data_IF_928940943504
#
_entry.id   IF_928940943504
#
_cell.length_a   1.000
_cell.length_b   1.000
_cell.length_c   1.000
_cell.angle_alpha   90.00
_cell.angle_beta   90.00
_cell.angle_gamma   90.00
#
_symmetry.space_group_name_H-M   'P 1'
#
loop_
_entity.id
_entity.type
_entity.pdbx_description
1 polymer ?
#
# COMPACT_ATOMS: atom_id res chain seq x y z
N UNK A 1 0.52 -7.21 2.94
CA UNK A 1 0.31 -7.80 3.40
C UNK A 1 -1.40 -7.63 4.51
N UNK A 2 -1.99 -8.09 4.30
CA UNK A 2 -2.93 -7.16 4.74
C UNK A 2 -3.70 -7.83 6.43
N UNK A 3 -3.65 -6.59 7.49
CA UNK A 3 -4.35 -6.97 8.69
C UNK A 3 -5.68 -6.21 8.65
N UNK A 4 -6.31 -5.73 7.91
CA UNK A 4 -7.48 -5.21 8.67
C UNK A 4 -8.88 -6.45 8.34
N UNK A 5 -9.09 -7.04 9.62
CA UNK A 5 -10.13 -7.98 9.18
C UNK A 5 -9.62 -9.46 8.43
N UNK A 6 -9.33 -10.24 9.17
CA UNK A 6 -9.60 -11.82 8.76
C UNK A 6 -9.18 -12.31 10.19
N UNK A 7 -10.51 -13.37 10.85
CA UNK A 7 -10.26 -14.31 11.99
C UNK A 7 -9.10 -15.08 11.89
N UNK A 8 -8.08 -15.06 12.47
CA UNK A 8 -7.71 -16.93 12.93
C UNK A 8 -8.82 -17.33 13.22
N UNK A 9 -8.93 -18.62 12.43
CA UNK A 9 -9.58 -19.40 13.46
C UNK A 9 -8.91 -20.69 13.02
N UNK A 10 -8.26 -21.41 13.99
CA UNK A 10 -7.59 -22.76 14.47
C UNK A 10 -8.20 -23.63 15.23
N UNK A 11 -8.34 -24.88 14.65
CA UNK A 11 -9.25 -26.07 14.56
C UNK A 11 -9.44 -26.79 15.85
N UNK A 12 -9.99 -27.30 17.01
CA UNK A 12 -10.34 -27.89 17.81
C UNK A 12 -11.73 -28.92 18.16
N UNK A 13 -11.44 -30.08 17.16
CA UNK A 13 -12.29 -31.43 16.58
C UNK A 13 -13.69 -31.00 17.03
N UNK A 14 -14.58 -32.03 16.27
CA UNK A 14 -15.41 -33.16 15.68
C UNK A 14 -16.06 -32.92 14.30
N UNK A 15 -16.57 -34.24 14.04
CA UNK A 15 -17.72 -34.31 12.87
C UNK A 15 -18.86 -34.08 13.03
N UNK A 16 -19.50 -32.66 12.72
CA UNK A 16 -20.77 -32.29 12.61
C UNK A 16 -21.22 -31.80 11.51
N UNK A 17 -21.66 -32.09 10.78
CA UNK A 17 -22.17 -30.89 9.32
C UNK A 17 -22.41 -29.62 10.60
N UNK A 18 -22.03 -28.19 10.11
CA UNK A 18 -22.82 -27.46 10.84
C UNK A 18 -22.09 -26.25 9.46
N UNK A 19 -23.23 -25.58 9.19
CA UNK A 19 -23.42 -24.65 8.14
C UNK A 19 -23.18 -23.52 9.56
N UNK A 20 -22.15 -22.80 9.04
CA UNK A 20 -21.99 -21.32 9.89
C UNK A 20 -23.03 -20.07 9.20
N UNK A 21 -23.11 -18.84 10.13
CA UNK A 21 -23.65 -17.85 9.81
C UNK A 21 -22.98 -16.76 8.98
N UNK A 22 -22.16 -17.24 8.02
CA UNK A 22 -21.89 -16.56 7.12
C UNK A 22 -22.78 -17.29 5.16
N UNK A 23 -23.33 -17.79 5.30
CA UNK A 23 -23.71 -18.53 4.20
C UNK A 23 -22.21 -19.09 2.83
N UNK A 24 -21.08 -19.15 3.15
CA UNK A 24 -20.23 -19.71 2.62
C UNK A 24 -19.55 -21.00 2.85
N UNK A 25 -19.67 -21.52 2.05
CA UNK A 25 -19.14 -22.57 2.26
C UNK A 25 -17.29 -22.80 2.57
N UNK A 26 -16.66 -23.94 3.23
CA UNK A 26 -15.31 -23.80 3.32
C UNK A 26 -14.79 -23.93 1.88
N UNK A 27 -15.16 -24.12 1.15
CA UNK A 27 -14.58 -24.40 -0.54
C UNK A 27 -14.44 -22.76 -0.95
N UNK A 28 -15.45 -22.06 -0.70
CA UNK A 28 -15.76 -20.68 -1.19
C UNK A 28 -14.61 -19.57 -0.27
N UNK A 29 -14.61 -19.88 1.19
CA UNK A 29 -13.30 -19.42 1.59
C UNK A 29 -11.88 -19.88 1.49
N UNK A 30 -11.67 -21.17 0.95
CA UNK A 30 -10.40 -21.32 0.41
C UNK A 30 -10.28 -20.57 -0.90
N UNK A 31 -11.69 -20.59 -2.06
CA UNK A 31 -11.02 -19.51 -3.56
C UNK A 31 -11.12 -18.38 -3.41
N UNK A 32 -12.02 -17.91 -2.32
CA UNK A 32 -11.49 -16.16 -1.88
C UNK A 32 -10.31 -15.85 -1.79
N UNK A 33 -9.94 -16.65 -0.76
CA UNK A 33 -8.46 -17.12 -0.06
C UNK A 33 -6.90 -16.85 -0.96
N UNK A 34 -7.76 -18.30 -2.15
CA UNK A 34 -6.49 -18.58 -3.14
C UNK A 34 -6.55 -17.82 -4.42
N UNK A 35 -8.09 -16.47 -4.39
CA UNK A 35 -7.88 -15.52 -5.34
C UNK A 35 -7.24 -14.23 -4.90
N UNK A 36 -7.40 -14.13 -3.83
CA UNK A 36 -6.79 -13.00 -2.83
C UNK A 36 -5.24 -13.24 -3.11
N UNK A 37 -4.60 -14.41 -2.86
CA UNK A 37 -3.25 -15.31 -2.64
C UNK A 37 -2.95 -14.86 -4.28
N UNK A 38 -3.66 -15.34 -4.88
CA UNK A 38 -3.46 -15.48 -6.11
C UNK A 38 -2.94 -13.73 -7.18
N UNK A 39 -3.21 -12.99 -6.10
CA UNK A 39 -3.50 -11.59 -6.59
C UNK A 39 -2.10 -10.44 -5.72
N UNK A 40 -1.52 -11.73 -5.25
CA UNK A 40 -0.18 -11.20 -4.00
C UNK A 40 0.97 -10.81 -4.89
N UNK A 41 1.22 -9.27 -5.05
CA UNK A 41 2.26 -8.96 -5.90
C UNK A 41 3.23 -8.96 -4.75
N UNK A 42 4.25 -10.21 -4.81
CA UNK A 42 5.55 -9.61 -4.39
C UNK A 42 6.17 -8.73 -5.58
N UNK A 43 7.23 -8.24 -4.00
CA UNK A 43 7.53 -6.55 -4.73
C UNK A 43 8.90 -6.48 -3.92
N UNK A 44 10.23 -6.97 -4.49
CA UNK A 44 11.15 -6.94 -3.64
C UNK A 44 11.65 -5.13 -3.63
N UNK A 45 11.08 -4.47 -3.89
CA UNK A 45 11.59 -2.67 -4.16
C UNK A 45 12.92 -2.58 -5.55
N UNK A 46 12.48 -1.90 -6.18
CA UNK A 46 12.88 -1.14 -7.68
C UNK A 46 13.82 0.09 -7.09
N UNK A 47 14.67 0.41 -6.72
CA UNK A 47 15.34 1.62 -6.73
C UNK A 47 16.14 2.25 -7.67
N UNK A 48 15.28 3.44 -8.55
CA UNK A 48 15.84 3.80 -9.70
C UNK A 48 16.94 5.08 -8.90
N UNK A 49 18.46 4.88 -9.59
CA UNK A 49 19.31 5.56 -9.48
C UNK A 49 19.94 6.60 -9.51
N UNK A 50 19.07 7.55 -9.52
CA UNK A 50 18.88 9.02 -9.83
C UNK A 50 18.27 9.95 -9.36
N UNK A 51 19.36 11.08 -9.28
CA UNK A 51 19.07 12.12 -8.11
C UNK A 51 17.99 12.92 -8.34
N UNK A 52 17.32 13.20 -7.31
CA UNK A 52 16.02 14.29 -7.12
C UNK A 52 15.16 13.72 -8.47
N UNK A 53 15.26 11.97 -8.13
CA UNK A 53 13.97 11.36 -8.86
C UNK A 53 12.99 11.09 -7.42
N UNK A 54 11.72 11.01 -7.58
CA UNK A 54 10.59 10.79 -6.37
C UNK A 54 10.44 8.88 -6.81
N UNK A 55 11.01 8.41 -5.15
CA UNK A 55 11.01 7.23 -4.71
C UNK A 55 9.68 6.62 -3.62
N UNK A 56 9.02 6.07 -3.73
CA UNK A 56 7.92 5.66 -3.08
C UNK A 56 8.43 4.19 -1.99
N UNK A 57 8.83 5.33 -0.47
CA UNK A 57 9.71 4.62 0.48
C UNK A 57 8.33 4.06 1.33
N UNK A 58 7.51 4.25 1.67
CA UNK A 58 5.89 4.17 2.56
C UNK A 58 4.80 4.19 1.46
N UNK A 59 4.02 2.71 1.15
CA UNK A 59 3.08 2.77 0.51
C UNK A 59 1.27 1.87 1.64
N UNK A 60 0.61 2.55 1.36
CA UNK A 60 -0.56 1.83 2.64
C UNK A 60 -1.04 0.34 1.41
N UNK A 61 -0.89 -0.70 2.01
CA UNK A 61 -0.79 -2.39 1.49
C UNK A 61 -2.46 -2.25 1.35
N UNK A 62 -3.58 -1.35 1.79
CA UNK A 62 -4.84 -1.60 1.83
C UNK A 62 -4.90 -1.05 0.45
N UNK A 63 -4.25 -0.41 -0.29
CA UNK A 63 -4.55 0.37 -1.62
C UNK A 63 -3.76 -0.52 -3.31
N UNK A 64 -3.87 -1.53 -2.96
CA UNK A 64 -2.80 -2.57 -3.88
C UNK A 64 -3.68 -2.33 -5.40
N UNK A 65 -4.83 -2.17 -5.67
CA UNK A 65 -5.13 -2.02 -6.94
C UNK A 65 -4.41 -0.65 -7.19
N UNK A 66 -4.49 0.47 -6.47
CA UNK A 66 -3.79 2.08 -6.94
C UNK A 66 -2.09 1.80 -6.85
N UNK A 67 -1.71 1.13 -6.00
CA UNK A 67 -0.38 0.24 -6.16
C UNK A 67 -0.19 0.05 -7.98
N UNK A 68 -0.66 -1.17 -8.56
CA UNK A 68 -1.16 -1.48 -9.50
C UNK A 68 -0.85 -0.53 -10.83
N UNK A 69 -1.53 0.63 -10.56
CA UNK A 69 -1.87 2.00 -11.28
C UNK A 69 -0.64 2.71 -11.17
N UNK A 70 -0.13 2.96 -9.85
CA UNK A 70 1.07 3.59 -9.50
C UNK A 70 2.23 3.15 -10.70
N UNK A 71 2.66 1.86 -10.82
CA UNK A 71 3.57 0.93 -11.25
C UNK A 71 3.18 1.19 -12.85
N UNK A 72 2.05 0.75 -13.08
CA UNK A 72 1.72 0.70 -14.15
C UNK A 72 1.67 1.99 -15.39
N UNK A 73 1.96 3.22 -15.10
CA UNK A 73 1.44 4.24 -15.12
C UNK A 73 3.04 4.86 -15.34
N UNK A 74 3.43 5.41 -14.20
CA UNK A 74 4.78 5.52 -14.15
C UNK A 74 6.17 5.37 -15.23
N UNK A 75 6.29 6.25 -16.33
CA UNK A 75 6.86 7.04 -16.94
C UNK A 75 8.28 5.34 -18.28
N UNK A 76 7.16 4.68 -18.69
CA UNK A 76 7.29 3.37 -18.92
C UNK A 76 7.82 1.95 -18.76
N UNK A 77 6.90 1.87 -17.12
CA UNK A 77 7.02 0.74 -16.01
C UNK A 77 8.18 1.00 -15.60
N UNK A 78 9.15 2.39 -15.13
CA UNK A 78 9.85 2.91 -13.75
C UNK A 78 9.71 3.83 -12.90
N UNK A 79 8.78 2.97 -12.37
CA UNK A 79 8.87 3.68 -11.17
C UNK A 79 9.52 2.95 -9.61
N UNK A 80 10.14 4.49 -9.38
CA UNK A 80 11.41 3.75 -8.32
C UNK A 80 10.68 4.18 -6.90
N UNK A 81 10.96 2.40 -6.43
CA UNK A 81 10.24 2.28 -5.41
C UNK A 81 11.44 1.55 -4.08
N UNK A 82 11.36 2.12 -2.69
CA UNK A 82 11.84 1.22 -1.67
C UNK A 82 10.72 0.35 -1.18
N UNK A 83 9.29 -0.02 -1.35
CA UNK A 83 8.50 -0.34 -0.35
C UNK A 83 8.32 -2.07 -0.58
N UNK A 84 8.56 -2.90 0.39
CA UNK A 84 8.77 -4.57 0.46
C UNK A 84 7.04 -5.27 0.35
N UNK A 85 6.60 -5.98 -0.18
CA UNK A 85 5.21 -6.86 -0.54
C UNK A 85 6.35 -8.29 -0.52
N UNK A 86 6.12 -9.02 1.17
CA UNK A 86 6.57 -10.33 0.87
C UNK A 86 4.96 -11.19 0.90
N UNK A 87 4.17 -11.89 -0.05
CA UNK A 87 2.92 -12.46 -0.07
C UNK A 87 3.38 -13.81 0.82
N UNK A 88 2.74 -14.16 1.52
CA UNK A 88 2.42 -15.92 1.87
C UNK A 88 3.18 -16.71 0.74
N UNK A 89 3.76 -17.75 1.16
CA UNK A 89 3.94 -18.74 0.11
C UNK A 89 5.58 -18.30 -0.74
N UNK A 90 5.86 -16.95 -0.41
CA UNK A 90 7.14 -16.53 -0.90
C UNK A 90 8.00 -16.93 -0.03
N UNK A 91 9.65 -17.33 -0.82
CA UNK A 91 10.88 -17.86 -0.10
C UNK A 91 11.04 -16.70 0.96
N UNK A 92 10.74 -15.54 1.20
CA UNK A 92 11.09 -14.81 2.38
C UNK A 92 10.12 -14.51 3.40
N UNK A 93 8.96 -14.93 3.06
CA UNK A 93 7.84 -15.00 4.23
C UNK A 93 7.81 -15.69 5.14
N UNK A 94 7.62 -15.09 6.38
CA UNK A 94 8.00 -15.80 7.68
C UNK A 94 9.62 -15.87 8.38
N UNK A 95 10.36 -15.52 7.26
CA UNK A 95 12.09 -15.17 7.51
C UNK A 95 11.94 -13.78 8.45
N UNK A 96 13.26 -14.12 9.57
CA UNK A 96 13.51 -13.23 10.73
C UNK A 96 14.82 -13.10 10.31
N UNK A 97 14.82 -11.37 10.28
CA UNK A 97 16.60 -10.78 10.46
C UNK A 97 16.86 -10.28 11.62
N UNK A 98 18.36 -10.94 12.11
CA UNK A 98 18.86 -10.68 13.55
C UNK A 98 19.33 -9.09 13.43
N UNK A 99 18.74 -8.59 14.35
CA UNK A 99 19.16 -7.09 14.43
C UNK A 99 20.87 -7.24 15.19
N UNK A 100 21.86 -6.61 14.35
CA UNK A 100 23.08 -6.42 15.58
C UNK A 100 23.10 -5.90 16.56
N UNK A 101 23.88 -6.61 17.82
CA UNK A 101 23.47 -6.23 19.23
C UNK A 101 24.43 -4.22 18.80
N UNK A 102 24.87 -4.13 17.76
CA UNK A 102 25.60 -2.61 17.93
C UNK A 102 24.38 -1.60 17.14
N UNK A 103 23.43 -2.05 16.79
CA UNK A 103 21.87 -1.26 16.87
C UNK A 103 22.05 -1.36 17.95
N UNK A 104 21.74 -1.78 18.99
CA UNK A 104 21.24 -1.47 20.13
C UNK A 104 19.76 -1.59 20.80
N UNK A 105 19.06 -2.34 19.78
CA UNK A 105 17.44 -2.53 19.31
C UNK A 105 17.12 -4.09 21.13
N UNK A 106 15.88 -3.86 20.95
CA UNK A 106 15.72 -5.14 22.11
C UNK A 106 15.19 -5.63 21.31
N UNK A 107 15.22 -7.02 21.48
CA UNK A 107 14.39 -8.38 20.81
C UNK A 107 16.14 -9.02 19.54
N UNK A 108 15.64 -10.07 19.36
CA UNK A 108 16.52 -11.29 18.70
C UNK A 108 16.31 -10.72 17.21
N UNK A 109 15.14 -10.11 16.73
CA UNK A 109 14.87 -9.96 15.40
C UNK A 109 13.86 -8.63 15.23
N UNK A 110 13.68 -8.06 13.96
CA UNK A 110 13.03 -6.80 14.07
C UNK A 110 11.79 -6.67 14.20
N UNK A 111 11.00 -7.71 14.09
CA UNK A 111 9.29 -7.87 14.85
C UNK A 111 9.37 -7.37 16.07
N UNK A 112 10.28 -7.66 16.98
CA UNK A 112 9.89 -6.49 18.50
C UNK A 112 9.72 -5.41 18.23
N UNK A 113 11.02 -4.28 17.32
CA UNK A 113 11.16 -2.96 17.60
C UNK A 113 9.56 -2.77 16.46
N UNK A 114 9.29 -3.86 15.45
CA UNK A 114 8.19 -3.04 14.65
C UNK A 114 6.99 -3.25 14.84
N UNK A 115 6.92 -4.59 15.81
CA UNK A 115 5.44 -4.48 16.04
C UNK A 115 5.50 -5.27 17.60
N UNK A 116 6.90 -5.23 18.22
CA UNK A 116 6.18 -5.54 19.81
C UNK A 116 6.46 -7.26 20.34
N UNK A 117 6.03 -7.92 19.36
CA UNK A 117 6.06 -9.51 19.29
C UNK A 117 6.59 -9.56 17.78
N UNK A 118 7.38 -11.43 17.68
CA UNK A 118 7.59 -12.37 16.84
C UNK A 118 6.15 -12.29 15.64
N UNK A 119 6.51 -12.10 14.51
CA UNK A 119 4.95 -12.37 13.94
C UNK A 119 4.94 -13.28 13.15
N UNK A 120 4.17 -14.59 12.67
CA UNK A 120 4.46 -15.39 11.75
C UNK A 120 4.77 -15.30 10.07
N UNK A 121 4.24 -13.69 9.51
CA UNK A 121 4.88 -13.42 8.69
C UNK A 121 6.41 -12.99 8.51
N UNK A 122 7.10 -12.80 9.49
CA UNK A 122 8.41 -12.25 10.04
C UNK A 122 9.14 -10.88 9.63
N UNK A 123 10.45 -10.27 9.36
CA UNK A 123 10.34 -9.04 9.16
C UNK A 123 11.59 -8.72 7.91
N UNK A 124 11.97 -10.19 7.82
CA UNK A 124 12.79 -10.15 6.59
C UNK A 124 12.58 -8.87 5.49
N UNK A 125 11.15 -8.58 5.22
CA UNK A 125 11.13 -7.31 4.52
C UNK A 125 11.54 -6.06 4.89
N UNK A 126 11.57 -5.83 6.04
CA UNK A 126 12.11 -4.77 6.61
C UNK A 126 13.64 -4.45 6.62
N UNK A 127 14.74 -5.68 6.80
CA UNK A 127 16.05 -5.52 6.00
C UNK A 127 15.98 -5.32 4.82
N UNK A 128 15.25 -5.59 3.91
CA UNK A 128 15.09 -5.22 2.43
C UNK A 128 14.95 -3.91 2.46
N UNK A 129 13.72 -3.75 3.16
CA UNK A 129 13.55 -1.75 3.01
C UNK A 129 14.23 -1.46 3.04
N UNK A 130 15.00 -1.25 3.95
CA UNK A 130 16.34 -0.25 4.56
C UNK A 130 17.52 -0.22 3.99
N UNK A 131 17.60 -1.53 2.99
CA UNK A 131 18.85 -1.55 2.16
C UNK A 131 18.37 -0.85 0.55
N UNK A 132 16.74 -0.80 0.40
CA UNK A 132 16.45 0.42 -0.51
C UNK A 132 16.39 1.36 -0.11
N UNK A 133 15.76 1.92 0.92
CA UNK A 133 16.41 3.13 1.66
C UNK A 133 17.07 3.53 1.34
N UNK A 134 18.44 3.38 2.33
CA UNK A 134 20.03 3.68 2.12
C UNK A 134 20.46 3.79 0.96
N UNK A 135 19.96 2.70 -0.45
CA UNK A 135 20.04 3.21 -1.52
C UNK A 135 19.69 4.54 -2.35
N UNK A 136 18.31 4.28 -2.02
CA UNK A 136 17.74 5.76 -2.40
C UNK A 136 18.32 7.03 -1.89
N UNK A 137 18.67 7.35 -1.03
CA UNK A 137 19.11 8.30 -0.19
C UNK A 137 20.73 8.89 -0.78
N UNK A 138 21.57 7.38 -0.82
CA UNK A 138 22.67 7.45 -1.43
C UNK A 138 22.76 8.12 -2.77
N UNK A 139 21.77 7.58 -3.45
CA UNK A 139 21.41 8.02 -4.97
C UNK A 139 20.95 9.89 -5.23
N UNK A 140 20.48 10.36 -4.21
CA UNK A 140 19.70 11.64 -3.80
C UNK A 140 18.70 11.52 -4.75
N UNK A 141 17.41 10.53 -4.08
CA UNK A 141 16.21 10.19 -4.68
C UNK A 141 15.72 11.26 -3.67
N UNK A 142 14.13 11.53 -3.94
CA UNK A 142 13.43 12.05 -3.03
C UNK A 142 12.21 10.87 -2.72
N UNK A 143 12.32 10.94 -1.52
CA UNK A 143 11.18 9.92 -0.44
C UNK A 143 10.41 10.38 -0.31
N UNK A 144 9.03 9.83 -1.21
CA UNK A 144 7.78 9.85 -1.23
C UNK A 144 7.33 8.35 0.38
N UNK A 145 6.21 9.11 1.40
CA UNK A 145 5.27 8.60 2.40
C UNK A 145 3.87 8.70 1.77
N UNK A 146 3.16 7.72 1.32
CA UNK A 146 1.95 7.44 1.11
C UNK A 146 0.88 7.87 2.69
N UNK A 147 0.09 8.46 2.66
CA UNK A 147 -0.81 8.41 3.87
C UNK A 147 -2.11 8.12 3.20
N UNK A 148 -3.09 7.73 4.58
CA UNK A 148 -4.42 7.23 4.17
C UNK A 148 -5.09 8.29 3.32
N UNK A 149 -6.61 8.35 2.45
CA UNK A 149 -6.86 9.78 2.28
C UNK A 149 -7.30 10.92 2.92
N UNK A 150 -6.97 12.38 3.22
CA UNK A 150 -7.19 12.66 3.83
C UNK A 150 -6.39 13.22 5.44
N UNK A 151 -5.42 12.61 5.06
CA UNK A 151 -4.88 11.91 6.83
C UNK A 151 -3.25 12.38 6.49
N UNK A 152 -2.75 12.92 5.55
CA UNK A 152 -1.19 13.65 5.38
C UNK A 152 -0.82 13.92 6.95
N UNK A 153 0.07 13.60 7.07
CA UNK A 153 0.64 13.62 8.52
C UNK A 153 0.42 12.63 9.88
N UNK A 154 -0.89 12.31 9.77
CA UNK A 154 -1.48 11.78 10.97
C UNK A 154 -1.31 10.13 11.16
N UNK A 155 -1.51 9.54 11.98
CA UNK A 155 -0.88 7.89 12.27
C UNK A 155 0.05 8.10 12.76
N UNK A 156 1.19 8.88 12.84
CA UNK A 156 2.49 8.66 12.94
C UNK A 156 2.98 7.83 14.39
N UNK A 157 4.30 7.51 15.07
CA UNK A 157 4.06 6.83 16.04
C UNK A 157 4.82 7.96 16.91
N UNK A 158 5.20 8.07 18.21
CA UNK A 158 6.11 9.12 18.21
C UNK A 158 7.48 8.86 18.72
N UNK A 159 7.95 7.51 18.07
CA UNK A 159 9.29 7.29 18.06
C UNK A 159 9.43 5.64 17.47
N UNK A 160 10.07 5.42 16.83
CA UNK A 160 10.77 3.85 16.30
C UNK A 160 10.87 3.14 17.92
N UNK A 161 11.20 3.37 18.98
CA UNK A 161 11.28 2.75 20.21
C UNK A 161 9.73 2.42 20.32
N UNK A 162 8.76 3.22 20.00
CA UNK A 162 7.56 3.20 20.58
C UNK A 162 6.41 2.27 20.12
N UNK A 163 7.08 1.98 18.39
CA UNK A 163 6.65 1.60 17.31
C UNK A 163 5.45 0.18 17.84
N UNK A 164 6.42 -0.28 18.09
CA UNK A 164 6.18 -2.23 18.52
C UNK A 164 4.92 -1.94 19.75
N UNK A 165 4.98 -1.26 20.70
CA UNK A 165 4.01 -0.97 21.97
C UNK A 165 3.07 -0.40 21.21
N UNK A 166 2.95 0.78 20.56
CA UNK A 166 1.47 1.08 19.88
C UNK A 166 0.94 -0.05 18.79
N UNK A 167 1.84 -0.91 18.53
CA UNK A 167 1.31 -2.03 17.73
C UNK A 167 0.39 -2.96 18.66
N UNK A 168 0.91 -3.31 19.43
CA UNK A 168 0.28 -4.37 20.41
C UNK A 168 -0.73 -3.88 20.89
N UNK A 169 -1.00 -2.16 21.62
CA UNK A 169 -2.32 -1.90 21.85
C UNK A 169 -3.17 -2.04 20.48
N UNK A 170 -2.94 -1.62 19.34
CA UNK A 170 -4.17 -1.55 18.12
C UNK A 170 -4.57 -2.90 18.19
N UNK A 171 -3.50 -4.10 18.30
CA UNK A 171 -3.71 -5.54 18.10
C UNK A 171 -4.89 -6.00 19.55
N UNK A 172 -4.69 -5.68 20.44
CA UNK A 172 -5.49 -5.66 21.64
C UNK A 172 -6.89 -5.36 21.51
N UNK A 173 -6.83 -3.94 21.40
CA UNK A 173 -8.41 -3.25 20.62
C UNK A 173 -8.91 -4.14 19.81
N UNK A 174 -7.92 -4.12 18.27
CA UNK A 174 -8.45 -4.80 17.13
C UNK A 174 -9.23 -6.52 17.39
N UNK A 175 -8.35 -7.30 18.78
CA UNK A 175 -8.61 -8.47 18.89
C UNK A 175 -10.54 -8.36 19.72
N UNK A 176 -10.73 -7.45 20.42
CA UNK A 176 -12.59 -7.16 20.71
C UNK A 176 -13.20 -6.86 19.82
N UNK A 177 -12.45 -6.60 18.08
CA UNK A 177 -13.78 -6.91 17.49
C UNK A 177 -14.49 -8.18 17.08
N UNK A 178 -13.78 -9.54 17.39
CA UNK A 178 -14.20 -9.78 17.35
C UNK A 178 -15.44 -10.77 18.51
N UNK A 179 -15.50 -9.91 19.86
CA UNK A 179 -15.81 -10.36 20.66
C UNK A 179 -17.34 -9.25 20.48
N UNK A 180 -17.31 -7.99 19.98
CA UNK A 180 -18.05 -6.96 19.31
C UNK A 180 -19.01 -8.07 18.50
N UNK A 181 -19.09 -8.50 17.45
CA UNK A 181 -19.66 -9.24 16.37
C UNK A 181 -20.21 -10.17 17.20
N UNK A 182 -20.18 -10.70 17.86
CA UNK A 182 -20.87 -11.68 18.75
C UNK A 182 -21.59 -11.07 19.98
N UNK A 183 -21.58 -9.86 20.07
CA UNK A 183 -22.85 -8.84 21.10
C UNK A 183 -24.03 -8.73 20.55
N UNK A 184 -24.69 -8.73 21.93
CA UNK A 184 -26.51 -7.99 21.45
C UNK A 184 -26.40 -6.88 20.68
N UNK A 185 -25.48 -6.30 20.65
CA UNK A 185 -25.60 -4.51 20.05
C UNK A 185 -25.64 -4.83 18.93
N UNK A 186 -24.26 -5.90 17.83
CA UNK A 186 -24.44 -5.94 16.58
C UNK A 186 -25.27 -6.99 15.90
N UNK A 187 -25.93 -8.15 17.15
CA UNK A 187 -27.04 -8.29 16.50
C UNK A 187 -28.08 -7.47 16.48
N UNK A 188 -28.52 -6.69 16.99
CA UNK A 188 -29.35 -5.69 16.81
C UNK A 188 -28.89 -4.39 15.54
N UNK A 189 -27.63 -4.46 15.39
CA UNK A 189 -27.32 -3.86 14.16
C UNK A 189 -27.50 -4.41 12.77
N UNK A 190 -27.48 -5.66 13.07
CA UNK A 190 -27.95 -6.67 11.87
C UNK A 190 -29.26 -6.76 11.46
N UNK A 191 -30.01 -7.17 12.78
CA UNK A 191 -31.59 -6.70 12.67
C UNK A 191 -32.25 -5.21 12.10
N UNK A 192 -31.31 -4.27 12.38
CA UNK A 192 -31.45 -3.31 12.07
C UNK A 192 -30.97 -2.69 10.46
N UNK A 193 -30.52 -4.00 9.52
CA UNK A 193 -30.23 -3.50 7.96
C UNK A 193 -28.73 -3.41 7.99
N UNK A 194 -27.77 -3.70 8.70
CA UNK A 194 -26.41 -3.76 8.54
C UNK A 194 -26.15 -4.89 7.43
N UNK A 195 -27.23 -6.16 7.61
CA UNK A 195 -26.67 -7.11 6.80
C UNK A 195 -26.71 -6.64 5.35
N UNK A 196 -27.56 -6.47 5.27
CA UNK A 196 -28.27 -5.85 3.80
C UNK A 196 -27.51 -4.66 3.24
N UNK A 197 -26.57 -3.87 3.64
CA UNK A 197 -25.61 -3.25 3.29
C UNK A 197 -24.31 -3.87 1.89
N UNK A 198 -24.43 -2.65 1.73
CA UNK A 198 -23.25 -3.74 0.27
C UNK A 198 -21.66 -4.08 0.52
N UNK A 199 -21.81 -5.01 -0.06
CA UNK A 199 -20.44 -5.54 0.43
C UNK A 199 -19.63 -6.14 -0.77
N UNK A 200 -19.61 -5.38 -1.31
CA UNK A 200 -18.89 -4.97 -2.92
C UNK A 200 -17.86 -4.00 -2.59
N UNK A 201 -16.66 -4.47 -2.93
CA UNK A 201 -15.12 -3.68 -2.46
C UNK A 201 -15.20 -2.47 -3.31
N UNK A 202 -14.82 -1.40 -2.80
CA UNK A 202 -14.41 0.20 -3.65
C UNK A 202 -12.65 0.48 -3.60
N UNK A 203 -12.76 1.01 -4.15
CA UNK A 203 -11.48 1.27 -4.98
C UNK A 203 -10.42 1.47 -3.47
N UNK A 204 -10.44 1.63 -2.41
CA UNK A 204 -10.06 1.52 -1.02
C UNK A 204 -9.98 0.35 -0.13
N UNK A 205 -10.49 -0.61 -1.09
CA UNK A 205 -11.10 -2.06 -0.12
C UNK A 205 -11.88 -2.13 0.21
N UNK A 206 -12.56 -1.12 0.80
CA UNK A 206 -13.81 -0.97 1.98
C UNK A 206 -14.97 -1.25 1.30
N UNK A 207 -16.04 -2.02 1.89
CA UNK A 207 -17.30 -2.02 1.02
C UNK A 207 -18.73 -1.10 2.05
N UNK A 208 -20.19 -0.59 1.83
CA UNK A 208 -20.37 -0.52 2.77
C UNK A 208 -20.60 -0.84 3.93
N UNK A 209 -21.05 -2.55 4.04
CA UNK A 209 -21.41 -3.10 5.25
C UNK A 209 -19.51 -2.95 6.19
N UNK A 210 -18.44 -3.26 5.39
CA UNK A 210 -17.15 -3.02 6.50
C UNK A 210 -17.38 -1.90 7.44
N UNK A 211 -17.52 -0.37 6.41
CA UNK A 211 -17.41 0.96 7.14
C UNK A 211 -18.21 0.85 8.13
N UNK A 212 -19.60 0.50 7.66
CA UNK A 212 -20.56 0.59 8.83
C UNK A 212 -20.71 -0.01 9.85
N UNK A 213 -20.05 -1.63 10.10
CA UNK A 213 -19.28 -2.48 11.11
C UNK A 213 -18.42 -1.35 11.64
N UNK A 214 -17.55 -1.17 11.25
CA UNK A 214 -15.93 -0.59 11.61
C UNK A 214 -16.64 0.57 12.51
N UNK A 215 -17.68 1.46 12.06
CA UNK A 215 -18.39 2.19 12.56
C UNK A 215 -18.87 1.80 13.94
N UNK A 216 -19.59 1.08 14.01
CA UNK A 216 -20.42 0.20 14.95
C UNK A 216 -19.68 -0.12 16.12
N UNK A 217 -18.02 -0.62 15.93
CA UNK A 217 -17.40 -1.67 16.73
C UNK A 217 -16.30 -0.31 17.33
N UNK A 218 -16.16 0.54 16.64
CA UNK A 218 -15.18 1.85 16.89
C UNK A 218 -15.99 2.83 18.22
N UNK A 219 -17.46 2.63 18.37
CA UNK A 219 -18.55 3.30 18.79
C UNK A 219 -18.72 2.84 19.87
N UNK A 220 -18.61 0.87 20.01
CA UNK A 220 -18.50 0.19 21.08
C UNK A 220 -17.38 0.03 22.34
N UNK A 221 -16.27 0.92 21.63
CA UNK A 221 -14.85 0.75 22.49
C UNK A 221 -15.25 2.24 23.56
N UNK A 222 -14.04 1.91 24.64
CA UNK A 222 -14.09 2.97 25.66
C UNK A 222 -13.66 4.34 24.96
N UNK A 223 -13.90 5.45 25.83
CA UNK A 223 -13.16 6.48 25.13
C UNK A 223 -11.84 6.90 24.94
N UNK A 224 -11.08 6.23 25.94
CA UNK A 224 -9.53 6.30 25.86
C UNK A 224 -9.05 5.31 24.32
N UNK A 225 -9.59 4.23 24.75
CA UNK A 225 -9.26 3.25 23.24
C UNK A 225 -9.78 4.16 21.70
N UNK A 226 -11.22 4.94 21.47
CA UNK A 226 -11.53 5.56 20.72
C UNK A 226 -10.61 6.91 20.27
N UNK A 227 -10.07 7.54 21.01
CA UNK A 227 -8.95 8.09 20.88
C UNK A 227 -7.61 8.08 20.81
N UNK A 228 -7.08 6.79 21.30
CA UNK A 228 -6.30 5.77 20.96
C UNK A 228 -6.26 5.75 19.22
N UNK A 229 -7.54 5.21 19.05
CA UNK A 229 -7.60 4.38 17.23
C UNK A 229 -7.76 5.94 16.32
N UNK A 230 -8.06 6.54 16.87
CA UNK A 230 -8.19 8.14 16.13
C UNK A 230 -6.94 8.73 15.91
N UNK A 231 -6.57 8.55 16.68
CA UNK A 231 -4.90 9.10 16.87
C UNK A 231 -3.82 8.47 16.12
N UNK A 232 -4.46 7.12 15.88
CA UNK A 232 -3.45 5.86 14.60
C UNK A 232 -4.07 5.92 13.40
N UNK A 233 -5.04 7.38 13.33
CA UNK A 233 -5.00 6.92 11.27
C UNK A 233 -4.37 7.72 10.78
N UNK A 234 -4.09 7.48 9.78
CA UNK A 234 -2.95 8.13 8.70
C UNK A 234 -2.26 7.11 7.80
N UNK A 235 -1.61 5.98 8.65
CA UNK A 235 -0.54 4.78 7.94
C UNK A 235 -1.08 3.69 8.82
N UNK A 236 -0.72 2.02 7.64
CA UNK A 236 -0.92 1.13 7.76
C UNK A 236 0.13 1.01 9.16
N UNK A 237 0.00 -0.42 9.94
CA UNK A 237 0.92 -0.83 10.95
C UNK A 237 2.22 -0.36 11.10
N UNK A 238 3.23 -1.36 9.38
CA UNK A 238 4.53 -1.29 9.14
C UNK A 238 4.86 0.02 9.36
N UNK A 239 4.12 0.62 8.41
CA UNK A 239 4.60 2.01 7.45
C UNK A 239 5.02 3.11 9.04
N UNK A 240 3.75 2.63 10.18
CA UNK A 240 4.05 3.62 11.39
C UNK A 240 5.63 3.43 11.72
N UNK A 241 6.13 2.18 11.45
CA UNK A 241 7.28 2.02 11.62
C UNK A 241 8.43 2.13 10.77
N UNK A 242 8.05 2.08 9.75
CA UNK A 242 8.73 2.43 8.20
C UNK A 242 8.96 4.08 8.43
N UNK A 243 7.88 5.21 8.98
CA UNK A 243 8.31 6.14 9.00
C UNK A 243 8.59 7.04 10.38
N UNK A 244 8.65 6.59 11.37
CA UNK A 244 9.60 6.66 12.63
C UNK A 244 11.01 6.28 12.12
N UNK A 245 11.31 4.70 11.57
CA UNK A 245 12.93 4.84 11.35
C UNK A 245 13.23 5.86 10.34
N UNK A 246 12.63 6.57 9.28
CA UNK A 246 13.08 7.24 8.33
C UNK A 246 12.79 9.00 9.49
N UNK A 247 12.45 9.24 9.96
CA UNK A 247 12.62 10.04 10.90
C UNK A 247 13.92 10.22 12.21
N UNK A 248 13.98 8.89 12.91
CA UNK A 248 15.09 8.34 13.49
C UNK A 248 16.71 8.62 12.80
N UNK A 249 16.37 8.42 11.41
CA UNK A 249 17.64 8.41 11.16
C UNK A 249 18.21 9.87 10.15
N UNK A 250 17.12 11.06 10.58
CA UNK A 250 16.87 12.22 10.31
C UNK A 250 16.63 12.23 8.50
N UNK A 251 16.70 11.70 7.71
CA UNK A 251 16.16 11.31 6.20
C UNK A 251 14.69 12.12 6.14
N UNK A 252 15.23 13.19 5.11
CA UNK A 252 14.04 14.14 4.75
C UNK A 252 13.09 12.92 3.87
N UNK A 253 11.48 13.59 3.76
CA UNK A 253 10.50 12.66 2.94
C UNK A 253 9.72 13.72 2.28
N UNK A 254 8.73 13.56 1.57
CA UNK A 254 7.44 13.79 0.82
C UNK A 254 5.90 13.53 1.30
N UNK A 255 5.19 13.82 2.18
CA UNK A 255 3.81 13.48 2.63
C UNK A 255 2.86 13.72 1.74
N UNK A 256 2.26 12.57 0.68
CA UNK A 256 1.81 12.11 -0.16
C UNK A 256 0.31 11.87 0.29
N UNK A 257 -0.53 12.36 0.11
CA UNK A 257 -2.17 11.65 -0.09
C UNK A 257 -2.20 10.60 -1.34
N UNK A 258 -2.77 9.50 -0.69
CA UNK A 258 -3.14 8.73 -1.85
C UNK A 258 -4.57 8.78 -3.01
N UNK A 259 -5.31 9.94 -2.28
CA UNK A 259 -6.81 10.06 -3.12
C UNK A 259 -5.92 10.71 -4.57
N UNK A 260 -4.60 10.91 -4.85
CA UNK A 260 -3.92 11.30 -5.96
C UNK A 260 -4.39 9.88 -6.86
N UNK A 261 -4.03 8.41 -6.64
CA UNK A 261 -4.45 7.63 -7.17
C UNK A 261 -5.50 6.73 -6.99
N UNK A 262 -6.74 7.31 -6.61
CA UNK A 262 -7.65 6.81 -6.39
C UNK A 262 -8.80 7.29 -7.54
N UNK A 263 -9.31 6.08 -8.15
CA UNK A 263 -10.61 7.06 -9.38
C UNK A 263 -11.33 7.71 -8.38
N UNK A 264 -11.31 9.05 -8.85
CA UNK A 264 -12.22 10.02 -8.08
C UNK A 264 -13.72 9.80 -7.99
N UNK A 265 -14.28 9.59 -7.09
CA UNK A 265 -15.88 9.49 -7.42
C UNK A 265 -16.57 10.34 -8.13
N UNK A 266 -16.70 10.18 -9.10
CA UNK A 266 -17.06 11.27 -10.54
C UNK A 266 -16.33 11.90 -10.98
N UNK A 267 -15.25 11.73 -11.23
CA UNK A 267 -14.28 12.62 -12.22
C UNK A 267 -13.31 11.81 -13.67
N UNK A 268 -14.75 12.40 -14.96
CA UNK A 268 -14.35 12.00 -15.58
C UNK A 268 -12.69 12.34 -15.80
N UNK A 269 -11.87 11.40 -16.40
CA UNK A 269 -10.29 10.97 -16.40
C UNK A 269 -9.64 12.44 -17.07
N UNK A 270 -9.56 13.40 -16.77
CA UNK A 270 -8.92 14.70 -17.62
C UNK A 270 -7.86 13.73 -18.22
N UNK A 271 -7.37 12.85 -19.01
CA UNK A 271 -5.78 12.85 -19.55
C UNK A 271 -5.05 14.42 -20.38
N UNK A 272 -4.75 14.61 -19.81
CA UNK A 272 -4.19 15.96 -20.35
C UNK A 272 -3.31 15.30 -21.80
N UNK A 273 -3.65 15.36 -23.08
CA UNK A 273 -2.64 14.96 -24.57
C UNK A 273 -1.36 15.64 -23.94
N UNK A 274 -0.69 14.48 -23.89
CA UNK A 274 1.02 14.49 -24.32
C UNK A 274 1.16 15.55 -25.39
N UNK A 275 1.69 16.43 -24.94
CA UNK A 275 2.12 17.18 -26.07
C UNK A 275 3.30 16.37 -27.42
N UNK A 276 2.51 15.92 -28.41
CA UNK A 276 3.64 15.39 -29.23
C UNK A 276 4.38 15.90 -29.48
N UNK A 277 5.95 15.13 -28.82
CA UNK A 277 6.92 15.75 -29.25
C UNK A 277 7.80 15.77 -30.54
N UNK A 278 7.48 17.39 -31.05
CA UNK A 278 8.08 17.78 -32.18
C UNK A 278 9.21 16.91 -32.76
N UNK A 279 9.86 16.20 -33.12
CA UNK A 279 10.93 15.37 -34.15
C UNK A 279 12.21 16.89 -33.99
N UNK A 280 12.99 17.39 -33.25
CA UNK A 280 14.13 17.63 -33.60
C UNK A 280 14.76 17.86 -34.80
N UNK A 281 14.17 18.42 -35.56
CA UNK A 281 14.95 18.52 -37.44
C UNK A 281 16.62 19.06 -37.09
N UNK A 282 17.45 18.01 -37.08
CA UNK A 282 18.82 19.11 -36.96
C UNK A 282 18.85 19.73 -38.66
N UNK A 283 18.88 21.12 -38.52
CA UNK A 283 19.26 22.29 -39.58
C UNK A 283 20.67 22.03 -39.60
N UNK A 284 21.48 21.20 -40.42
CA UNK A 284 22.68 21.46 -41.27
C UNK A 284 23.30 22.69 -41.51
N UNK A 285 23.70 23.87 -41.09
CA UNK A 285 23.58 25.25 -42.22
C UNK A 285 24.97 25.18 -43.06
N UNK A 286 24.16 25.57 -44.20
CA UNK A 286 25.34 25.79 -45.07
C UNK A 286 25.20 25.00 -46.69
N UNK A 287 24.29 25.35 -47.63
CA UNK A 287 25.30 25.50 -48.92
C UNK A 287 23.84 26.54 -49.74
N UNK A 288 24.39 27.68 -50.19
CA UNK A 288 23.62 28.03 -51.24
C UNK A 288 24.28 28.09 -52.29
N UNK A 289 23.60 27.69 -53.30
CA UNK A 289 23.93 28.34 -54.83
C UNK A 289 23.45 27.63 -56.24
N UNK A 290 22.14 28.55 -56.57
CA UNK A 290 22.07 28.50 -58.52
C UNK A 290 22.07 27.14 -59.42
N UNK A 291 21.09 27.02 -59.38
CA UNK A 291 20.45 27.16 -61.20
C UNK A 291 19.21 27.44 -61.36
N UNK A 292 18.35 28.08 -61.90
CA UNK A 292 17.57 28.48 -62.51
C UNK A 292 17.49 27.64 -64.18
N UNK A 293 17.08 26.64 -65.02
CA UNK A 293 16.79 26.77 -66.17
C UNK A 293 15.61 26.18 -66.67
N UNK A 294 14.48 26.76 -67.24
CA UNK A 294 13.34 26.54 -68.22
C UNK A 294 13.68 25.36 -69.01
N UNK A 295 12.55 24.47 -69.14
CA UNK A 295 12.56 24.32 -71.16
C UNK A 295 11.25 24.16 -71.58
N UNK A 296 10.47 25.47 -71.86
CA UNK A 296 8.81 24.65 -72.37
C UNK A 296 9.00 24.55 -73.75
N UNK A 297 7.95 23.24 -74.09
CA UNK A 297 7.61 22.88 -75.08
C UNK A 297 8.41 23.00 -76.34
N UNK A 298 7.75 22.03 -77.26
CA UNK A 298 7.77 22.49 -78.57
C UNK A 298 7.16 20.84 -79.28
N UNK A 299 6.01 20.97 -79.92
CA UNK A 299 5.61 20.36 -80.78
C UNK A 299 6.15 20.09 -82.52
N UNK A 300 6.15 19.16 -83.15
CA UNK A 300 5.92 18.13 -83.91
C UNK A 300 5.52 17.39 -85.03
N UNK A 301 4.69 17.01 -85.58
CA UNK A 301 3.81 15.63 -86.61
C UNK A 301 4.59 15.55 -87.57
N UNK A 302 4.92 13.76 -86.98
CA UNK A 302 4.48 12.68 -88.29
C UNK A 302 4.46 11.36 -87.51
#
# INVERSE_FOLDING_TARGET
MWFCINLCLDLGRGPFEEYDDYGLTYWERIEVSREVSSRSIRFDGSVIRERGRPCVVSWPGKYEGAWESLVSQGRNGQVSAAVVFLPEGTEDYGKCDSILLSEGWPGTCWCTPLYGEQKPWGCRWFTKWRENIETAVESGAELEVYYFPNLVGKGKVESFDTAGADNLQREEINKKQKDFEKSPEFKQALGAGLGNLSKELRGDGSSQYSREARRLFLASLSETEREFMAASEGLGNSQKAEVAWLQKKGYAYWEVDISTWLPGEGVERYVPVIAIYKPYVSEVPGYTLNHCRDLKETYTEE
#
